data_IF_791169546289
#
_entry.id   IF_791169546289
#
_cell.length_a   1.000
_cell.length_b   1.000
_cell.length_c   1.000
_cell.angle_alpha   90.00
_cell.angle_beta   90.00
_cell.angle_gamma   90.00
#
_symmetry.space_group_name_H-M   'P 1'
#
loop_
_entity.id
_entity.type
_entity.pdbx_description
1 polymer ?
#
# COMPACT_ATOMS: atom_id res chain seq x y z
N UNK A 1 -8.26 -13.36 1.46
CA UNK A 1 -7.68 -14.45 0.75
C UNK A 1 -8.40 -15.73 0.57
N UNK A 2 -8.97 -16.70 1.18
CA UNK A 2 -9.65 -17.96 0.63
C UNK A 2 -11.25 -17.11 -0.28
N UNK A 3 -11.93 -16.13 -0.43
CA UNK A 3 -12.78 -15.25 -1.25
C UNK A 3 -12.32 -15.07 -2.43
N UNK A 4 -10.90 -14.50 -2.12
CA UNK A 4 -10.41 -14.19 -3.60
C UNK A 4 -9.67 -14.85 -4.51
N UNK A 5 -9.00 -16.15 -4.16
CA UNK A 5 -8.69 -17.59 -4.65
C UNK A 5 -9.90 -18.12 -4.96
N UNK A 6 -11.21 -17.92 -4.95
CA UNK A 6 -12.56 -18.51 -5.24
C UNK A 6 -12.94 -17.56 -6.55
N UNK A 7 -12.27 -16.46 -7.02
CA UNK A 7 -12.39 -15.24 -8.22
C UNK A 7 -13.92 -14.62 -8.10
N UNK A 8 -14.48 -13.96 -6.20
CA UNK A 8 -15.47 -13.38 -6.16
C UNK A 8 -14.68 -11.69 -5.79
N UNK A 9 -14.27 -11.26 -7.15
CA UNK A 9 -13.87 -10.11 -6.37
C UNK A 9 -14.94 -8.92 -6.10
N UNK A 10 -16.02 -9.16 -6.36
CA UNK A 10 -16.90 -8.11 -5.94
C UNK A 10 -17.83 -8.53 -4.51
N UNK A 11 -17.80 -9.92 -4.24
CA UNK A 11 -17.71 -10.20 -3.32
C UNK A 11 -16.99 -9.67 -1.93
N UNK A 12 -15.43 -9.34 -2.18
CA UNK A 12 -14.35 -8.56 -1.49
C UNK A 12 -14.98 -7.21 -1.53
N UNK A 13 -15.03 -6.54 -2.41
CA UNK A 13 -15.48 -5.33 -2.76
C UNK A 13 -16.61 -4.78 -1.72
N UNK A 14 -17.98 -5.99 -1.92
CA UNK A 14 -19.01 -5.47 -0.87
C UNK A 14 -18.78 -5.83 0.42
N UNK A 15 -17.93 -7.04 1.27
CA UNK A 15 -17.29 -6.89 2.45
C UNK A 15 -16.86 -5.79 3.08
N UNK A 16 -15.83 -5.12 2.15
CA UNK A 16 -15.49 -3.94 2.60
C UNK A 16 -16.39 -2.67 2.19
N UNK A 17 -17.16 -2.76 1.29
CA UNK A 17 -18.37 -1.33 1.58
C UNK A 17 -18.92 -1.96 2.76
N UNK A 18 -19.40 -2.80 3.16
CA UNK A 18 -20.24 -2.94 4.45
C UNK A 18 -19.78 -2.83 5.65
N UNK A 19 -18.06 -2.81 5.31
CA UNK A 19 -17.14 -2.86 6.87
C UNK A 19 -16.98 -1.13 6.80
N UNK A 20 -16.91 -0.45 5.83
CA UNK A 20 -16.76 0.85 5.74
C UNK A 20 -18.13 1.48 6.20
N UNK A 21 -19.06 1.28 5.99
CA UNK A 21 -20.16 1.55 6.69
C UNK A 21 -20.62 1.57 8.13
N UNK A 22 -20.12 0.95 8.58
CA UNK A 22 -19.72 0.33 9.95
C UNK A 22 -18.94 1.16 10.92
N UNK A 23 -17.73 1.29 10.54
CA UNK A 23 -17.03 2.23 11.42
C UNK A 23 -16.63 3.60 10.98
N UNK A 24 -17.97 4.39 10.17
CA UNK A 24 -17.92 5.68 10.02
C UNK A 24 -18.11 6.62 10.96
N UNK A 25 -18.04 5.80 12.35
CA UNK A 25 -18.31 6.24 13.56
C UNK A 25 -17.27 6.56 14.36
N UNK A 26 -15.63 6.09 13.76
CA UNK A 26 -14.88 5.62 14.27
C UNK A 26 -13.53 6.33 13.59
N UNK A 27 -13.13 7.92 13.82
CA UNK A 27 -11.64 8.21 12.75
C UNK A 27 -11.06 7.37 12.94
N UNK A 28 -9.91 6.71 13.72
CA UNK A 28 -8.87 5.74 13.75
C UNK A 28 -9.36 4.10 12.96
N UNK A 29 -10.33 4.15 13.27
CA UNK A 29 -10.71 2.43 12.62
C UNK A 29 -10.98 3.14 10.96
N UNK A 30 -11.51 4.28 10.32
CA UNK A 30 -11.45 4.87 9.16
C UNK A 30 -9.78 4.78 8.45
N UNK A 31 -8.83 5.07 9.34
CA UNK A 31 -7.17 5.26 8.79
C UNK A 31 -7.32 3.64 8.04
N UNK A 32 -6.88 2.98 8.54
CA UNK A 32 -6.96 1.51 9.19
C UNK A 32 -7.54 0.93 7.65
N UNK A 33 -8.76 0.71 7.82
CA UNK A 33 -9.85 0.55 6.93
C UNK A 33 -9.37 1.18 5.59
N UNK A 34 -8.94 2.31 5.31
CA UNK A 34 -8.61 3.14 4.15
C UNK A 34 -7.04 2.43 3.83
N UNK A 35 -5.90 2.64 4.77
CA UNK A 35 -4.72 1.40 4.46
C UNK A 35 -4.90 -0.46 3.66
N UNK A 36 -5.77 -0.52 4.84
CA UNK A 36 -5.83 -1.84 4.63
C UNK A 36 -6.95 -2.14 2.95
N UNK A 37 -7.56 -1.32 2.37
CA UNK A 37 -8.50 -1.17 0.90
C UNK A 37 -7.14 -0.98 0.12
N UNK A 38 -6.06 0.27 0.11
CA UNK A 38 -5.12 0.38 -0.72
C UNK A 38 -4.08 -0.17 -0.81
N UNK A 39 -3.62 -1.13 0.34
CA UNK A 39 -2.44 -2.06 0.71
C UNK A 39 -2.82 -3.09 -0.37
N UNK A 40 -4.18 -3.94 0.02
CA UNK A 40 -5.23 -4.83 -0.91
C UNK A 40 -4.90 -4.49 -2.61
N UNK A 41 -5.48 -3.15 -3.10
CA UNK A 41 -5.94 -2.86 -4.21
C UNK A 41 -4.02 -2.90 -4.51
N UNK A 42 -3.17 -2.39 -4.23
CA UNK A 42 -1.61 -2.86 -4.45
C UNK A 42 -1.28 -3.76 -4.92
N UNK A 43 -1.47 -5.17 -3.59
CA UNK A 43 -1.04 -6.18 -4.04
C UNK A 43 -2.06 -6.70 -5.19
N UNK A 44 -3.19 -6.81 -5.69
CA UNK A 44 -3.90 -6.70 -6.34
C UNK A 44 -3.92 -6.15 -7.72
N UNK A 45 -2.97 -5.23 -7.98
CA UNK A 45 -2.59 -4.33 -8.76
C UNK A 45 -4.24 -3.41 -9.26
N UNK A 46 -5.16 -3.42 -8.44
CA UNK A 46 -6.28 -2.55 -8.81
C UNK A 46 -6.66 -1.12 -8.82
N UNK A 47 -5.54 -0.11 -9.75
CA UNK A 47 -5.47 1.07 -8.91
C UNK A 47 -6.72 1.67 -9.47
N UNK A 48 -7.93 1.80 -10.19
CA UNK A 48 -9.30 2.14 -9.74
C UNK A 48 -9.83 1.92 -8.02
N UNK A 49 -9.77 0.89 -7.45
CA UNK A 49 -9.95 0.66 -6.18
C UNK A 49 -8.61 1.48 -4.79
N UNK A 50 -7.78 1.50 -5.41
CA UNK A 50 -6.78 2.13 -4.59
C UNK A 50 -6.66 3.66 -4.69
N UNK A 51 -7.08 4.45 -5.76
CA UNK A 51 -7.23 5.77 -5.88
C UNK A 51 -8.75 6.09 -5.14
N UNK A 52 -9.83 5.26 -5.79
CA UNK A 52 -11.27 5.62 -4.63
C UNK A 52 -10.57 5.30 -3.78
N UNK A 53 -10.26 4.21 -2.83
CA UNK A 53 -9.75 4.59 -1.44
C UNK A 53 -9.24 5.70 -0.84
N UNK A 54 -8.43 5.73 -1.16
CA UNK A 54 -7.24 7.19 -0.89
C UNK A 54 -8.28 8.80 -1.35
N UNK A 55 -9.03 8.50 -2.45
CA UNK A 55 -9.93 9.81 -2.11
C UNK A 55 -11.27 10.18 -1.07
N UNK A 56 -11.45 8.94 -0.78
CA UNK A 56 -12.55 8.72 0.22
C UNK A 56 -12.06 9.01 1.32
N UNK A 57 -10.44 9.01 1.88
CA UNK A 57 -9.25 9.17 2.94
C UNK A 57 -9.20 10.64 3.20
N UNK A 58 -9.04 11.23 2.16
CA UNK A 58 -8.90 12.69 1.76
C UNK A 58 -10.26 13.07 2.20
N UNK A 59 -11.03 13.21 1.59
CA UNK A 59 -12.42 13.59 1.98
C UNK A 59 -12.98 13.35 3.05
N UNK A 60 -12.21 12.27 4.08
CA UNK A 60 -13.33 12.08 5.65
C UNK A 60 -11.83 12.83 6.52
N UNK A 61 -10.57 13.63 5.38
CA UNK A 61 -10.08 14.02 6.59
C UNK A 61 -9.20 13.50 7.71
N UNK A 62 -8.49 11.94 6.61
CA UNK A 62 -7.97 11.08 7.87
C UNK A 62 -6.87 11.57 8.53
N UNK A 63 -5.87 11.40 9.12
CA UNK A 63 -4.31 11.67 9.89
C UNK A 63 -3.49 11.67 8.53
N UNK A 64 -2.92 12.73 8.96
CA UNK A 64 -1.68 12.73 7.96
C UNK A 64 -0.93 12.14 7.63
N UNK A 65 -0.39 10.76 8.79
CA UNK A 65 0.27 9.83 8.64
C UNK A 65 -0.45 8.29 8.20
N UNK A 66 -1.66 8.15 7.87
CA UNK A 66 -2.51 7.35 7.11
C UNK A 66 -2.82 7.67 5.98
N UNK A 67 -2.97 8.71 5.62
CA UNK A 67 -2.97 9.84 4.17
C UNK A 67 -1.31 9.84 3.45
N UNK A 68 -0.39 9.54 4.35
CA UNK A 68 0.80 9.48 3.27
C UNK A 68 1.43 8.06 3.16
N UNK A 69 1.24 7.30 3.78
CA UNK A 69 0.84 5.95 3.81
C UNK A 69 0.57 5.23 2.23
N UNK A 70 -1.18 5.72 2.66
CA UNK A 70 -1.92 5.33 1.18
C UNK A 70 -2.05 6.04 0.56
N UNK A 71 -1.05 7.30 -0.14
CA UNK A 71 -0.58 8.13 -0.91
C UNK A 71 0.69 7.62 -1.73
N UNK A 72 0.96 7.20 -0.91
CA UNK A 72 3.06 6.60 -1.57
C UNK A 72 2.74 4.96 -2.10
N UNK A 73 1.51 4.19 -1.67
CA UNK A 73 1.12 2.86 -1.83
C UNK A 73 0.39 2.89 -3.37
N UNK A 74 -0.33 4.05 -3.51
CA UNK A 74 -1.12 4.39 -5.08
C UNK A 74 -0.30 5.08 -5.79
N UNK A 75 0.76 5.89 -5.65
CA UNK A 75 1.91 6.48 -6.66
C UNK A 75 2.94 5.52 -7.01
N UNK A 76 3.45 4.73 -6.16
CA UNK A 76 3.91 3.52 -6.17
C UNK A 76 3.13 2.37 -7.34
N UNK A 77 1.81 2.32 -7.26
CA UNK A 77 1.07 0.94 -8.01
C UNK A 77 0.66 2.25 -9.63
N UNK A 78 0.40 3.05 -9.42
CA UNK A 78 0.49 4.03 -10.90
C UNK A 78 2.00 3.96 -11.24
N UNK A 79 2.97 4.23 -10.96
CA UNK A 79 4.51 4.11 -11.45
C UNK A 79 4.48 2.50 -11.88
N UNK A 80 4.24 1.87 -11.28
CA UNK A 80 4.50 0.26 -11.61
C UNK A 80 3.75 0.07 -12.73
N UNK A 81 2.12 0.62 -12.97
CA UNK A 81 1.43 0.20 -14.58
C UNK A 81 2.00 1.44 -15.75
N UNK A 82 2.92 2.44 -15.27
CA UNK A 82 3.33 3.05 -16.49
C UNK A 82 1.64 4.21 -17.25
N UNK A 83 0.97 4.31 -15.52
CA UNK A 83 -0.02 4.82 -15.68
C UNK A 83 0.32 6.35 -15.35
N UNK A 84 -0.25 7.77 -16.06
CA UNK A 84 -0.28 9.04 -15.42
C UNK A 84 -0.96 8.93 -14.27
N UNK A 85 -0.54 9.97 -12.99
CA UNK A 85 -1.37 10.11 -11.92
C UNK A 85 -2.53 11.26 -12.34
N UNK A 86 -3.72 10.19 -11.42
CA UNK A 86 -4.62 11.72 -11.21
C UNK A 86 -4.66 13.00 -10.08
N UNK A 87 -3.43 12.73 -9.47
CA UNK A 87 -3.24 14.02 -8.55
C UNK A 87 -3.77 13.42 -6.89
N UNK A 88 -4.37 12.35 -6.72
CA UNK A 88 -5.12 11.59 -5.99
C UNK A 88 -3.77 11.69 -4.76
N UNK A 89 -2.47 10.78 -5.43
CA UNK A 89 -1.82 10.60 -4.44
C UNK A 89 -0.79 11.57 -4.03
N UNK A 90 -0.73 12.38 -5.15
CA UNK A 90 0.10 13.94 -4.81
C UNK A 90 -0.66 14.79 -3.78
N UNK A 91 -2.11 14.93 -3.87
CA UNK A 91 -2.60 15.84 -2.61
C UNK A 91 -2.50 15.11 -1.52
N UNK A 92 -2.48 13.77 -1.40
CA UNK A 92 -2.29 13.25 -0.20
C UNK A 92 -0.95 12.84 0.91
N UNK A 93 0.05 13.64 -0.64
CA UNK A 93 1.22 13.54 0.01
C UNK A 93 2.24 15.10 -0.11
N UNK A 94 1.33 15.69 -0.41
CA UNK A 94 1.55 17.42 -0.30
C UNK A 94 1.83 18.09 1.04
N UNK A 95 0.93 17.48 1.70
CA UNK A 95 0.67 17.89 3.36
C UNK A 95 2.06 17.78 4.23
N UNK A 96 2.48 16.76 4.40
CA UNK A 96 3.82 16.06 5.04
C UNK A 96 5.39 16.37 4.59
N UNK A 97 5.29 17.28 3.10
CA UNK A 97 6.15 17.08 1.89
C UNK A 97 7.87 17.97 2.87
N UNK A 98 7.53 19.09 3.67
CA UNK A 98 7.85 19.83 4.08
C UNK A 98 8.22 19.34 6.00
N UNK A 99 7.40 17.87 6.41
CA UNK A 99 7.52 18.10 7.78
C UNK A 99 9.19 17.08 8.29
N UNK A 100 9.50 17.08 9.06
CA UNK A 100 10.67 16.40 10.26
C UNK A 100 10.71 15.43 10.41
N UNK A 101 9.12 14.80 9.94
CA UNK A 101 8.49 13.68 10.78
C UNK A 101 9.19 12.11 10.36
N UNK A 102 9.36 11.00 10.24
CA UNK A 102 9.68 9.90 9.28
C UNK A 102 8.75 10.06 8.01
N UNK A 103 7.27 10.22 8.37
CA UNK A 103 6.22 10.26 6.88
C UNK A 103 6.27 11.70 6.09
N UNK A 104 7.14 12.61 6.65
CA UNK A 104 7.77 14.21 6.27
C UNK A 104 8.77 13.35 4.80
N UNK A 105 9.82 12.54 5.49
CA UNK A 105 10.84 12.04 4.95
C UNK A 105 10.62 11.19 3.42
N UNK A 106 9.17 10.22 4.13
CA UNK A 106 8.86 9.68 3.12
C UNK A 106 7.99 10.47 1.69
N UNK A 107 7.18 11.16 1.89
CA UNK A 107 6.61 12.24 0.93
C UNK A 107 7.48 12.83 0.17
N UNK A 108 9.06 13.66 1.31
CA UNK A 108 9.97 14.41 0.21
C UNK A 108 10.20 13.32 -0.71
N UNK A 109 10.78 12.04 -0.25
CA UNK A 109 11.27 10.82 -1.39
C UNK A 109 10.50 10.36 -2.55
N UNK A 110 9.23 10.81 -1.84
CA UNK A 110 8.21 10.47 -3.42
C UNK A 110 8.04 11.29 -4.11
N UNK A 111 8.39 12.28 -3.57
CA UNK A 111 8.62 13.96 -4.46
C UNK A 111 9.73 13.77 -4.99
N UNK A 112 10.88 13.04 -5.23
CA UNK A 112 11.74 13.61 -5.59
C UNK A 112 13.02 14.36 -4.64
N UNK A 113 12.93 14.89 -4.17
CA UNK A 113 12.98 15.84 -3.23
C UNK A 113 14.35 14.95 -2.25
N UNK A 114 13.94 13.58 -1.82
CA UNK A 114 14.85 12.75 -1.24
C UNK A 114 15.97 11.77 -2.34
N UNK A 115 17.14 11.39 -2.25
CA UNK A 115 17.12 10.24 -2.98
C UNK A 115 17.12 8.62 -2.33
N UNK A 116 17.22 7.62 -2.84
CA UNK A 116 16.81 6.46 -2.52
C UNK A 116 17.89 5.99 -1.23
N UNK A 117 19.06 6.68 -1.53
CA UNK A 117 20.74 6.20 -0.88
C UNK A 117 20.16 7.18 0.35
N UNK A 118 19.85 8.30 0.18
CA UNK A 118 19.80 9.61 1.32
C UNK A 118 18.33 9.35 2.41
N UNK A 119 17.13 8.53 1.68
CA UNK A 119 16.25 7.87 2.59
C UNK A 119 16.77 6.83 3.56
N UNK A 120 17.33 5.78 3.11
CA UNK A 120 18.19 4.96 3.99
C UNK A 120 19.01 5.01 5.05
N UNK A 121 19.37 6.03 4.82
CA UNK A 121 20.48 7.25 5.87
C UNK A 121 19.62 7.78 6.52
N UNK A 122 18.91 8.47 6.46
CA UNK A 122 17.98 9.11 7.57
C UNK A 122 16.45 8.50 8.74
N UNK A 123 17.03 7.06 8.10
CA UNK A 123 16.00 5.74 8.97
C UNK A 123 17.22 5.86 10.27
N UNK A 124 16.30 6.43 11.29
CA UNK A 124 16.54 6.58 12.46
C UNK A 124 16.98 5.18 13.15
N UNK A 125 15.54 4.30 13.25
CA UNK A 125 15.10 2.86 13.95
C UNK A 125 15.10 2.21 12.71
N UNK A 126 15.11 0.41 13.38
CA UNK A 126 14.96 -0.83 12.48
C UNK A 126 13.59 -0.50 11.49
N UNK A 127 12.76 -0.12 12.52
CA UNK A 127 11.16 0.31 11.51
C UNK A 127 11.89 1.08 10.21
N UNK A 128 12.12 2.29 10.27
CA UNK A 128 12.39 3.06 9.48
C UNK A 128 13.11 2.58 8.12
N UNK A 129 14.10 1.76 8.88
CA UNK A 129 14.94 0.83 7.81
C UNK A 129 14.45 0.38 6.96
N UNK A 130 13.46 -0.57 7.79
CA UNK A 130 12.42 -1.57 6.57
C UNK A 130 11.38 -0.93 6.15
N UNK A 131 10.62 0.24 6.31
CA UNK A 131 10.30 1.54 5.51
C UNK A 131 11.05 1.52 4.30
N UNK A 132 11.77 1.97 4.51
CA UNK A 132 12.78 2.45 3.51
C UNK A 132 13.29 1.43 2.39
N UNK A 133 13.70 0.29 2.72
CA UNK A 133 13.96 -1.02 2.06
C UNK A 133 13.00 -1.24 1.24
N UNK A 134 11.41 -1.28 1.97
CA UNK A 134 9.92 -1.86 1.23
C UNK A 134 10.27 -0.38 -0.52
N UNK A 135 9.83 0.90 0.20
CA UNK A 135 10.00 1.84 -0.63
C UNK A 135 10.78 1.92 -1.45
N UNK A 136 12.14 1.45 -1.59
CA UNK A 136 12.90 1.91 -2.47
C UNK A 136 13.03 0.46 -3.21
N UNK A 137 12.45 -0.93 -3.05
CA UNK A 137 12.27 -2.15 -3.58
C UNK A 137 11.57 -1.99 -4.33
N UNK A 138 10.04 -1.11 -3.86
CA UNK A 138 8.85 -1.05 -4.74
C UNK A 138 8.96 -0.05 -5.93
N UNK A 139 10.38 1.41 -5.55
CA UNK A 139 10.55 2.14 -6.75
C UNK A 139 11.14 1.31 -8.07
N UNK A 140 12.19 0.39 -7.29
CA UNK A 140 12.82 -0.34 -8.31
C UNK A 140 11.95 -0.90 -9.13
N UNK A 141 11.21 -1.87 -8.41
CA UNK A 141 10.28 -3.21 -9.01
C UNK A 141 9.46 -2.24 -10.35
N UNK A 142 8.70 -0.97 -10.00
CA UNK A 142 7.77 0.10 -10.76
C UNK A 142 8.92 0.35 -11.43
N UNK A 143 10.23 0.45 -11.47
CA UNK A 143 11.01 0.74 -12.62
C UNK A 143 11.47 -0.57 -13.49
N UNK A 144 11.39 -1.46 -13.39
CA UNK A 144 11.34 -2.50 -13.84
C UNK A 144 12.91 -3.86 -13.37
N UNK A 145 13.66 -3.12 -12.82
CA UNK A 145 14.82 -3.75 -12.17
C UNK A 145 14.72 -4.75 -11.27
N UNK A 146 15.58 -6.17 -12.12
CA UNK A 146 15.27 -7.74 -11.93
C UNK A 146 16.10 -7.82 -10.64
N UNK A 147 16.65 -6.98 -9.88
CA UNK A 147 17.30 -7.29 -8.21
C UNK A 147 15.65 -6.56 -7.21
N UNK A 148 14.41 -6.23 -7.55
CA UNK A 148 13.76 -5.51 -6.50
C UNK A 148 12.62 -6.47 -6.26
N UNK A 149 12.73 -7.61 -6.59
CA UNK A 149 11.97 -8.96 -6.15
C UNK A 149 13.32 -9.68 -4.99
N UNK A 150 13.93 -9.78 -5.05
CA UNK A 150 15.37 -10.05 -3.99
C UNK A 150 15.28 -8.79 -2.97
N UNK A 151 15.26 -7.45 -2.87
CA UNK A 151 14.83 -6.45 -1.96
C UNK A 151 13.58 -7.14 -0.99
N UNK A 152 12.56 -6.93 -1.59
CA UNK A 152 11.59 -7.02 -1.40
C UNK A 152 11.63 -8.77 -0.34
N UNK A 153 12.12 -9.54 -0.86
CA UNK A 153 11.93 -11.20 -0.15
C UNK A 153 12.74 -10.40 1.32
N UNK A 154 13.82 -9.39 1.33
CA UNK A 154 14.43 -9.23 2.53
C UNK A 154 13.78 -8.43 3.35
N UNK A 155 12.69 -7.43 3.34
CA UNK A 155 11.46 -6.89 3.61
C UNK A 155 10.81 -7.68 4.50
N UNK A 156 10.38 -9.00 3.36
CA UNK A 156 9.45 -9.83 4.23
C UNK A 156 9.71 -10.78 4.83
N UNK A 157 11.08 -10.64 5.43
CA UNK A 157 12.21 -11.75 6.41
C UNK A 157 12.19 -10.57 7.72
N UNK A 158 12.01 -9.40 7.88
CA UNK A 158 12.29 -9.14 8.75
C UNK A 158 11.63 -9.11 9.94
N UNK A 159 12.31 -9.11 11.03
CA UNK A 159 11.65 -9.57 12.31
C UNK A 159 10.57 -8.23 12.92
N UNK A 160 10.84 -7.14 12.26
CA UNK A 160 9.61 -5.98 12.30
C UNK A 160 8.62 -6.51 12.11
N UNK A 161 7.50 -7.52 12.28
CA UNK A 161 6.61 -8.08 12.09
C UNK A 161 5.39 -7.13 11.92
N UNK A 162 4.92 -6.21 12.73
CA UNK A 162 3.77 -5.42 12.69
C UNK A 162 3.94 -4.36 12.00
N UNK A 163 4.49 -4.10 10.76
CA UNK A 163 4.69 -3.41 9.94
C UNK A 163 4.04 -3.71 8.83
N UNK A 164 2.81 -2.77 8.29
CA UNK A 164 2.66 -2.71 7.02
C UNK A 164 3.36 -3.39 5.71
N UNK A 165 4.10 -2.57 5.57
CA UNK A 165 5.45 -2.65 4.30
C UNK A 165 5.59 -4.41 4.49
N UNK A 166 6.11 -5.17 5.54
CA UNK A 166 6.41 -6.27 5.70
C UNK A 166 5.40 -7.53 5.37
N UNK A 167 4.32 -6.63 6.07
CA UNK A 167 2.69 -7.66 5.72
C UNK A 167 2.55 -7.41 3.84
N UNK A 168 2.59 -6.60 3.15
CA UNK A 168 2.23 -6.24 1.69
C UNK A 168 3.65 -6.96 0.88
N UNK A 169 5.02 -6.87 1.78
CA UNK A 169 6.20 -7.47 1.08
C UNK A 169 5.58 -9.13 0.75
N UNK A 170 5.32 -9.29 2.03
CA UNK A 170 5.32 -10.98 2.25
C UNK A 170 3.86 -11.38 1.23
N UNK A 171 2.64 -10.90 0.71
CA UNK A 171 1.46 -10.82 0.22
C UNK A 171 1.84 -10.31 -1.03
N UNK A 172 2.79 -9.78 -2.15
CA UNK A 172 3.31 -9.85 -2.68
C UNK A 172 4.18 -10.69 -3.77
N UNK A 173 5.01 -10.99 -2.52
CA UNK A 173 6.05 -12.52 -2.76
C UNK A 173 5.15 -13.86 -2.84
N UNK A 174 3.90 -13.72 -1.98
CA UNK A 174 3.31 -15.43 -2.04
C UNK A 174 3.10 -15.60 -2.91
N UNK A 175 2.99 -17.28 -3.69
CA UNK A 175 2.89 -17.52 -4.76
C UNK A 175 1.07 -17.69 -4.95
N UNK A 176 1.00 -17.29 -6.23
CA UNK A 176 -0.57 -17.45 -6.95
C UNK A 176 -1.35 -18.66 -6.15
N UNK A 177 -2.40 -18.88 -5.47
CA UNK A 177 -3.35 -19.49 -4.97
C UNK A 177 -4.07 -19.60 -5.57
N UNK A 178 -4.02 -20.63 -6.57
CA UNK A 178 -5.34 -21.41 -7.12
C UNK A 178 -5.72 -22.80 -6.63
N UNK A 179 -6.97 -22.22 -6.33
CA UNK A 179 -7.77 -23.60 -5.76
C UNK A 179 -8.57 -23.92 -6.68
N UNK A 180 -8.85 -24.94 -7.33
CA UNK A 180 -10.26 -25.47 -7.67
C UNK A 180 -11.03 -25.70 -6.86
N UNK A 181 -12.32 -25.64 -7.52
CA UNK A 181 -13.33 -25.53 -6.81
C UNK A 181 -13.82 -26.90 -6.84
N UNK A 182 -13.96 -27.58 -5.08
CA UNK A 182 -14.81 -29.17 -5.48
C UNK A 182 -15.50 -29.34 -6.73
N UNK A 183 -15.24 -30.65 -7.16
CA UNK A 183 -16.46 -30.61 -8.18
C UNK A 183 -17.87 -30.36 -8.16
N UNK A 184 -18.34 -30.61 -6.45
CA UNK A 184 -19.61 -30.37 -5.95
C UNK A 184 -20.05 -28.97 -5.49
N UNK A 185 -19.19 -28.08 -5.91
CA UNK A 185 -19.50 -26.67 -4.86
C UNK A 185 -19.46 -25.76 -6.10
N UNK A 186 -20.94 -25.19 -5.56
CA UNK A 186 -21.29 -23.37 -6.34
C UNK A 186 -20.69 -22.44 -5.52
N UNK A 187 -20.20 -21.57 -5.99
CA UNK A 187 -20.12 -20.14 -4.96
C UNK A 187 -21.49 -19.71 -5.20
N UNK A 188 -22.25 -18.87 -4.41
CA UNK A 188 -23.19 -18.32 -4.11
C UNK A 188 -23.21 -17.19 -4.75
#
# INVERSE_FOLDING_TARGET
>A
RILDGYGDEKGATRAYERAFALVAAEPPQLGATMLDAVGRALVERDLPAARRALKRGLEANLDEEDLVYGGLWVLLLERSLGVATDGTAGRALDSAVNRASWTGKLAAWANGKISDADLGKLAQNAAQRVEAQFYTAMAKKAAGDAGADERLRAVSKSPVIDLLEVHLAREMLAPELRLELPRNASLP
#
